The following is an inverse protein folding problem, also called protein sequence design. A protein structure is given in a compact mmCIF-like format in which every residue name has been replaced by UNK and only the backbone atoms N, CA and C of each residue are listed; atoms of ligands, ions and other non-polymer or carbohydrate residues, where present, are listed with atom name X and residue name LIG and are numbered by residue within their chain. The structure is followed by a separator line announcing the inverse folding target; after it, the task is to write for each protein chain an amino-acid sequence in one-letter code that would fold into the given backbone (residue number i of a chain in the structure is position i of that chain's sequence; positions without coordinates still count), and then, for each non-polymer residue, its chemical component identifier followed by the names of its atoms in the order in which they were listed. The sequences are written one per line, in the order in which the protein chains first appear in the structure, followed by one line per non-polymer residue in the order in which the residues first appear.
data_IF_603982536396
#
_entry.id   IF_603982536396
#
_cell.length_a   1.000
_cell.length_b   1.000
_cell.length_c   1.000
_cell.angle_alpha   90.00
_cell.angle_beta   90.00
_cell.angle_gamma   90.00
#
_symmetry.space_group_name_H-M   'P 1'
#
loop_
_entity.id
_entity.type
_entity.pdbx_description
1 polymer ?
#
# COMPACT_ATOMS: atom_id res chain seq x y z
N UNK A 1 11.54 12.83 13.24
CA UNK A 1 11.19 11.35 12.86
C UNK A 1 11.39 10.43 13.58
N UNK A 2 10.77 9.31 14.29
CA UNK A 2 11.72 8.51 15.44
C UNK A 2 12.44 7.96 15.12
N UNK A 3 13.61 8.20 16.39
CA UNK A 3 15.38 7.47 16.33
C UNK A 3 15.28 5.78 16.23
N UNK A 4 14.26 5.63 16.96
CA UNK A 4 14.03 4.12 16.84
C UNK A 4 14.10 3.70 15.34
N UNK A 5 12.75 3.85 15.18
CA UNK A 5 12.28 3.16 13.57
C UNK A 5 13.94 3.68 12.33
N UNK A 6 14.24 4.72 12.62
CA UNK A 6 15.95 4.62 11.71
C UNK A 6 16.92 3.66 12.11
N UNK A 7 16.96 3.86 13.46
CA UNK A 7 18.42 2.75 14.19
C UNK A 7 18.16 0.90 14.00
N UNK A 8 16.28 0.84 13.53
CA UNK A 8 16.25 -0.53 13.51
C UNK A 8 16.45 -0.48 12.01
N UNK A 9 15.66 0.29 10.91
CA UNK A 9 15.15 0.12 9.44
C UNK A 9 16.83 -0.20 9.02
N UNK A 10 17.43 1.04 9.14
CA UNK A 10 18.72 1.76 7.95
C UNK A 10 19.66 0.76 8.43
N UNK A 11 20.07 -0.50 9.02
CA UNK A 11 21.07 -1.14 8.74
C UNK A 11 20.84 -2.23 8.28
N UNK A 12 19.08 -2.39 8.08
CA UNK A 12 18.91 -3.95 7.02
C UNK A 12 18.48 -3.03 5.53
N UNK A 13 18.56 -1.86 5.50
CA UNK A 13 18.09 -1.25 4.12
C UNK A 13 19.49 -1.64 3.69
N UNK A 14 19.76 -2.48 2.10
CA UNK A 14 20.34 -2.54 1.29
C UNK A 14 20.01 -1.41 -0.22
N UNK A 15 20.71 -0.73 -0.52
CA UNK A 15 20.62 0.63 -1.52
C UNK A 15 21.53 -0.22 -3.05
N UNK A 16 20.66 -0.22 -4.19
CA UNK A 16 21.71 -0.78 -5.46
C UNK A 16 22.35 0.95 -5.81
N UNK A 17 21.62 1.79 -5.82
CA UNK A 17 22.46 3.14 -6.01
C UNK A 17 22.19 3.86 -5.13
N UNK A 18 21.93 5.34 -4.84
CA UNK A 18 22.01 6.11 -4.11
C UNK A 18 21.52 5.70 -3.13
N UNK A 19 21.97 6.39 -1.93
CA UNK A 19 21.59 5.81 -0.48
C UNK A 19 20.36 6.82 0.10
N UNK A 20 19.13 6.40 0.00
CA UNK A 20 17.73 7.18 0.29
C UNK A 20 17.04 7.15 1.74
N UNK A 21 17.95 6.41 2.47
CA UNK A 21 17.58 5.45 3.73
C UNK A 21 16.32 6.49 4.57
N UNK A 22 16.76 7.64 4.49
CA UNK A 22 15.78 9.04 4.76
C UNK A 22 14.26 8.80 4.73
N UNK A 23 14.28 9.07 3.37
CA UNK A 23 13.17 8.91 2.17
C UNK A 23 12.86 7.45 2.80
N UNK A 24 13.11 6.53 2.91
CA UNK A 24 12.56 5.11 3.37
C UNK A 24 11.97 5.33 4.69
N UNK A 25 12.67 5.85 5.56
CA UNK A 25 12.14 5.73 6.41
C UNK A 25 10.94 6.76 6.71
N UNK A 26 10.45 7.74 5.99
CA UNK A 26 9.71 8.69 6.20
C UNK A 26 8.27 7.98 5.66
N UNK A 27 8.88 7.47 4.36
CA UNK A 27 7.57 6.62 3.66
C UNK A 27 7.32 5.49 4.70
N UNK A 28 7.77 4.99 5.28
CA UNK A 28 7.80 3.64 5.55
C UNK A 28 6.60 4.25 7.42
N UNK A 29 7.52 5.17 8.51
CA UNK A 29 6.61 5.68 9.18
C UNK A 29 5.02 7.34 8.88
N UNK A 30 4.92 7.46 7.58
CA UNK A 30 3.80 7.97 6.74
C UNK A 30 2.70 6.57 7.26
N UNK A 31 3.32 5.48 7.01
CA UNK A 31 2.21 4.29 7.11
C UNK A 31 1.40 3.93 8.19
N UNK A 32 2.45 4.30 9.52
CA UNK A 32 1.68 4.33 10.62
C UNK A 32 0.57 5.83 10.86
N UNK A 33 -0.20 6.49 10.18
CA UNK A 33 -1.36 6.82 10.19
C UNK A 33 -2.33 6.37 9.47
N UNK A 34 -2.31 5.06 9.35
CA UNK A 34 -3.27 3.95 8.94
C UNK A 34 -3.64 3.06 10.50
N UNK A 35 -4.64 3.22 11.11
CA UNK A 35 -4.45 2.50 12.32
C UNK A 35 -3.86 1.04 12.25
N UNK A 36 -5.11 0.72 11.23
CA UNK A 36 -5.44 -0.75 10.65
C UNK A 36 -3.49 -1.51 10.31
N UNK A 37 -2.69 -0.59 9.83
CA UNK A 37 -1.56 -1.43 9.96
C UNK A 37 -0.25 -1.11 10.81
N UNK A 38 -0.48 -0.67 12.11
CA UNK A 38 -0.18 -0.64 13.18
C UNK A 38 0.73 -1.54 13.41
N UNK A 39 -0.34 -2.89 13.52
CA UNK A 39 0.56 -4.39 14.25
C UNK A 39 1.64 -5.19 12.84
N UNK A 40 1.25 -4.73 11.97
CA UNK A 40 1.86 -4.85 10.56
C UNK A 40 3.08 -4.28 10.59
N UNK A 41 3.30 -2.83 10.57
CA UNK A 41 4.20 -2.41 10.42
C UNK A 41 5.62 -2.29 11.99
N UNK A 42 4.29 -2.73 13.60
CA UNK A 42 5.61 -3.23 14.13
C UNK A 42 6.29 -4.75 14.16
N UNK A 43 5.55 -5.65 13.92
CA UNK A 43 5.64 -6.84 13.46
C UNK A 43 7.09 -6.87 12.43
N UNK A 44 6.85 -6.03 11.69
CA UNK A 44 8.23 -6.22 10.31
C UNK A 44 9.75 -5.31 11.05
N UNK A 45 8.98 -4.26 11.99
CA UNK A 45 10.21 -3.67 12.75
C UNK A 45 10.75 -5.14 13.84
N UNK A 46 9.78 -5.65 14.05
CA UNK A 46 10.39 -6.70 15.36
C UNK A 46 11.55 -7.64 14.22
N UNK A 47 10.76 -8.18 13.14
CA UNK A 47 11.76 -8.77 12.05
C UNK A 47 12.99 -8.42 11.70
N UNK A 48 12.97 -6.83 11.17
CA UNK A 48 14.33 -6.17 10.93
C UNK A 48 15.04 -6.40 12.41
N UNK A 49 15.20 -5.74 13.72
CA UNK A 49 15.47 -5.63 14.55
C UNK A 49 16.05 -7.27 14.51
N UNK A 50 15.34 -8.36 14.44
CA UNK A 50 16.09 -9.49 14.67
C UNK A 50 17.00 -10.03 13.60
N UNK A 51 17.33 -9.08 12.82
CA UNK A 51 17.84 -9.54 11.22
C UNK A 51 17.26 -11.12 10.94
N UNK A 52 15.88 -10.67 10.80
CA UNK A 52 15.06 -11.97 10.04
C UNK A 52 14.34 -11.46 8.85
N UNK A 53 14.77 -10.16 8.74
CA UNK A 53 14.07 -9.51 7.09
C UNK A 53 14.80 -8.56 6.72
N UNK A 54 15.10 -8.16 5.47
CA UNK A 54 15.74 -6.63 4.95
C UNK A 54 14.71 -6.62 3.89
N UNK A 55 15.61 -5.05 3.46
CA UNK A 55 15.10 -4.31 2.38
C UNK A 55 16.44 -4.34 1.59
N UNK A 56 15.74 -4.75 -0.15
CA UNK A 56 16.61 -3.99 -0.82
C UNK A 56 16.22 -3.50 -1.83
N UNK A 57 16.50 -2.15 -2.29
CA UNK A 57 16.39 -1.27 -3.14
C UNK A 57 16.55 -1.03 -4.05
N UNK A 58 16.33 -1.30 -5.48
CA UNK A 58 16.69 -1.35 -6.93
C UNK A 58 15.82 -0.34 -7.61
N UNK A 59 16.02 0.94 -7.67
CA UNK A 59 15.83 1.81 -8.63
C UNK A 59 15.44 1.77 -9.90
N UNK A 60 14.71 0.93 -10.60
CA UNK A 60 14.78 0.53 -11.79
C UNK A 60 15.17 2.10 -13.01
N UNK A 61 15.96 1.71 -13.88
CA UNK A 61 16.15 3.09 -15.26
C UNK A 61 15.61 2.18 -16.16
N UNK A 62 14.45 1.84 -16.46
CA UNK A 62 13.68 1.00 -17.48
C UNK A 62 11.90 0.95 -18.00
N UNK A 63 11.84 -0.32 -18.54
CA UNK A 63 10.37 -0.85 -18.96
C UNK A 63 9.78 -1.63 -17.79
N UNK A 64 10.36 -2.31 -17.18
CA UNK A 64 10.13 -3.23 -16.31
C UNK A 64 8.76 -3.20 -15.81
N UNK A 65 7.86 -3.97 -15.79
CA UNK A 65 7.00 -3.54 -14.81
C UNK A 65 6.67 -4.28 -13.62
N UNK A 66 7.50 -5.08 -12.96
CA UNK A 66 7.69 -5.47 -11.85
C UNK A 66 8.38 -4.77 -11.01
N UNK A 67 7.63 -4.11 -9.69
CA UNK A 67 7.61 -2.73 -8.99
C UNK A 67 7.85 -3.28 -7.48
N UNK A 68 8.21 -4.62 -7.76
CA UNK A 68 8.72 -5.48 -6.38
C UNK A 68 7.98 -6.64 -6.05
N UNK A 69 9.11 -7.30 -5.12
CA UNK A 69 8.72 -8.60 -4.84
C UNK A 69 9.73 -8.60 -3.44
N UNK A 70 8.30 -10.21 -2.37
CA UNK A 70 9.12 -10.43 -1.43
C UNK A 70 9.55 -12.18 -1.67
N UNK A 71 10.81 -12.35 -1.28
CA UNK A 71 11.06 -13.88 -1.08
C UNK A 71 11.71 -14.09 0.14
N UNK A 72 11.06 -15.05 0.83
CA UNK A 72 11.14 -15.79 2.11
C UNK A 72 11.78 -14.57 3.46
N UNK A 73 12.75 -13.85 3.07
CA UNK A 73 13.24 -12.87 4.56
C UNK A 73 13.80 -11.47 3.61
N UNK A 74 13.31 -11.32 2.46
CA UNK A 74 13.73 -10.10 1.76
C UNK A 74 12.27 -9.42 1.42
N UNK A 75 12.59 -8.11 1.29
CA UNK A 75 11.46 -7.26 0.55
C UNK A 75 12.53 -6.54 -0.41
N UNK A 76 12.17 -6.59 -1.66
CA UNK A 76 12.96 -5.66 -3.49
C UNK A 76 11.84 -4.99 -3.26
N UNK A 77 12.37 -3.46 -2.99
CA UNK A 77 12.16 -2.42 -3.54
C UNK A 77 12.23 -1.66 -4.99
N UNK A 78 11.42 -1.68 -6.02
CA UNK A 78 11.90 -1.07 -7.44
C UNK A 78 11.32 0.56 -7.59
N UNK A 79 10.67 0.66 -6.73
CA UNK A 79 9.82 2.27 -6.53
C UNK A 79 9.38 2.83 -5.41
N UNK A 80 10.40 3.20 -4.98
CA UNK A 80 10.53 3.73 -3.36
C UNK A 80 9.01 4.73 -3.61
N UNK A 81 7.60 4.13 -3.22
CA UNK A 81 6.62 4.69 -2.73
C UNK A 81 6.16 3.92 -1.68
N UNK A 82 4.70 4.77 -1.41
CA UNK A 82 3.90 4.13 -0.31
C UNK A 82 3.54 3.35 -0.69
N UNK A 83 2.75 2.71 -1.79
CA UNK A 83 1.80 1.85 -2.08
C UNK A 83 2.80 0.42 -2.62
N UNK A 84 3.64 0.74 -3.02
CA UNK A 84 4.65 -0.19 -3.18
C UNK A 84 5.41 -0.93 -2.29
N UNK A 85 5.56 -0.17 -1.05
CA UNK A 85 5.97 -0.35 0.20
C UNK A 85 4.77 -1.76 0.82
N UNK A 86 3.83 -0.61 1.18
CA UNK A 86 2.50 -1.45 1.93
C UNK A 86 2.34 -2.99 1.22
N UNK A 87 2.47 -2.93 -0.37
CA UNK A 87 2.32 -4.44 -0.86
C UNK A 87 3.02 -5.23 -1.05
N UNK A 88 4.28 -5.06 -1.12
CA UNK A 88 5.51 -5.73 -0.54
C UNK A 88 5.35 -6.16 1.00
N UNK A 89 5.02 -5.17 1.89
CA UNK A 89 5.14 -5.87 3.34
C UNK A 89 4.09 -6.42 3.89
N UNK A 90 3.00 -6.32 2.82
CA UNK A 90 1.52 -7.47 3.00
C UNK A 90 2.59 -8.90 2.96
N UNK A 91 2.79 -9.20 1.27
CA UNK A 91 3.03 -9.94 1.32
C UNK A 91 4.65 -10.45 2.54
N UNK A 92 5.33 -10.06 2.69
CA UNK A 92 6.13 -10.14 3.96
C UNK A 92 5.15 -10.67 5.26
N UNK A 93 4.07 -10.49 5.69
CA UNK A 93 3.22 -10.15 6.48
C UNK A 93 2.34 -11.83 6.58
N UNK A 94 1.68 -11.54 5.53
CA UNK A 94 0.88 -13.20 5.30
C UNK A 94 2.12 -14.18 5.32
N UNK A 95 3.03 -14.33 5.07
CA UNK A 95 4.66 -15.37 5.20
C UNK A 95 4.55 -15.32 7.07
N UNK A 96 5.12 -14.32 7.33
CA UNK A 96 5.40 -14.60 8.53
C UNK A 96 3.90 -14.95 9.96
N UNK A 97 3.24 -14.09 9.54
CA UNK A 97 1.91 -14.51 10.12
C UNK A 97 1.08 -16.41 10.41
N UNK A 98 1.95 -16.68 8.43
CA UNK A 98 1.24 -18.30 8.47
C UNK A 98 -0.50 -17.86 8.51
N UNK A 99 -0.76 -17.02 8.12
CA UNK A 99 -2.26 -16.83 8.16
C UNK A 99 -2.83 -17.96 6.91
N UNK A 100 -3.75 -18.56 6.86
CA UNK A 100 -4.84 -18.84 6.20
C UNK A 100 -5.65 -18.01 5.53
N UNK A 101 -5.15 -17.66 4.03
CA UNK A 101 -6.21 -16.77 3.14
C UNK A 101 -7.21 -17.05 2.35
N UNK A 102 -8.00 -18.74 2.80
CA UNK A 102 -8.69 -19.85 1.95
C UNK A 102 -9.78 -19.30 2.33
N UNK A 103 -10.98 -20.06 2.51
CA UNK A 103 -12.05 -19.48 2.00
C UNK A 103 -12.73 -18.49 3.16
N UNK A 104 -12.05 -18.34 4.21
CA UNK A 104 -13.34 -17.26 5.12
C UNK A 104 -12.49 -16.14 4.46
N UNK A 105 -10.94 -16.07 4.12
CA UNK A 105 -10.86 -14.80 3.51
C UNK A 105 -11.76 -14.73 1.56
N UNK A 106 -11.89 -15.56 1.72
CA UNK A 106 -12.24 -15.31 0.54
C UNK A 106 -14.20 -14.79 -0.02
N UNK A 107 -14.55 -15.26 1.47
CA UNK A 107 -16.02 -15.05 1.81
C UNK A 107 -16.18 -13.10 2.10
N UNK A 108 -14.98 -12.94 2.54
CA UNK A 108 -14.73 -11.33 2.99
C UNK A 108 -14.65 -10.87 1.42
N UNK A 109 -13.93 -11.02 0.83
CA UNK A 109 -13.58 -10.49 -0.52
C UNK A 109 -14.77 -10.55 -1.67
N UNK A 110 -15.85 -11.87 -1.53
CA UNK A 110 -16.83 -11.77 -2.34
C UNK A 110 -18.09 -11.22 -1.46
N UNK A 111 -18.00 -11.18 -0.41
CA UNK A 111 -18.96 -9.96 0.17
C UNK A 111 -19.05 -8.48 0.19
N UNK A 112 -17.50 -8.08 -0.18
CA UNK A 112 -17.21 -6.65 -0.04
C UNK A 112 -17.13 -6.46 -1.86
N UNK A 113 -16.90 -7.14 -2.84
CA UNK A 113 -16.82 -7.04 -4.15
C UNK A 113 -17.90 -7.32 -5.07
N UNK A 114 -18.95 -7.81 -4.47
CA UNK A 114 -19.81 -8.98 -4.98
C UNK A 114 -21.05 -7.88 -5.58
N UNK A 115 -21.66 -7.40 -6.72
CA UNK A 115 -22.17 -6.07 -6.75
C UNK A 115 -22.64 -5.00 -6.29
N UNK A 116 -21.57 -4.82 -5.41
CA UNK A 116 -21.15 -3.19 -4.78
C UNK A 116 -20.24 -2.21 -5.66
N UNK A 117 -20.23 -1.02 -5.74
CA UNK A 117 -19.78 0.22 -6.29
C UNK A 117 -19.69 0.90 -5.55
N UNK A 118 -18.48 1.35 -5.56
CA UNK A 118 -17.99 2.77 -4.57
C UNK A 118 -19.16 3.99 -4.48
N UNK A 119 -19.06 4.73 -4.18
CA UNK A 119 -19.81 5.94 -4.15
C UNK A 119 -18.69 6.90 -4.58
N UNK A 120 -17.45 6.96 -4.44
CA UNK A 120 -16.28 7.67 -4.74
C UNK A 120 -16.02 7.29 -5.87
N UNK A 121 -15.66 8.32 -7.34
CA UNK A 121 -15.28 7.52 -8.48
C UNK A 121 -14.25 7.58 -8.21
N UNK A 122 -13.58 7.92 -7.55
CA UNK A 122 -11.73 7.76 -7.72
C UNK A 122 -11.15 6.77 -6.81
N UNK A 123 -12.28 6.12 -5.79
CA UNK A 123 -12.07 5.17 -5.00
C UNK A 123 -12.61 4.04 -6.03
N UNK A 124 -13.69 4.01 -6.83
CA UNK A 124 -14.32 2.84 -7.90
C UNK A 124 -13.05 2.64 -9.07
N UNK A 125 -12.39 3.70 -9.02
CA UNK A 125 -11.49 4.00 -10.17
C UNK A 125 -10.09 3.31 -10.02
N UNK A 126 -9.73 3.34 -8.15
CA UNK A 126 -8.35 2.43 -8.11
C UNK A 126 -9.03 1.46 -7.68
N UNK A 127 -10.00 0.98 -6.92
CA UNK A 127 -10.47 -0.78 -7.16
C UNK A 127 -10.40 -1.17 -8.52
N UNK A 128 -10.85 -0.81 -9.55
CA UNK A 128 -10.66 -1.55 -11.13
C UNK A 128 -9.54 -1.68 -10.91
N UNK A 129 -8.75 -0.64 -11.22
CA UNK A 129 -7.43 -1.09 -11.35
C UNK A 129 -6.61 -2.35 -10.53
N UNK A 130 -6.21 -2.12 -9.13
CA UNK A 130 -5.89 -2.19 -8.27
C UNK A 130 -6.08 -3.88 -8.19
N UNK A 131 -7.84 -4.12 -7.88
CA UNK A 131 -8.62 -5.24 -7.38
C UNK A 131 -9.09 -5.93 -8.72
N UNK A 132 -9.16 -5.61 -9.64
CA UNK A 132 -9.71 -6.19 -11.05
C UNK A 132 -8.45 -6.49 -11.98
N UNK A 133 -8.30 -5.71 -12.87
CA UNK A 133 -7.25 -4.95 -13.78
C UNK A 133 -5.97 -5.59 -13.45
N UNK A 134 -5.12 -5.18 -12.08
CA UNK A 134 -3.88 -5.68 -12.00
C UNK A 134 -3.92 -7.50 -11.82
N UNK A 135 -4.59 -7.61 -11.29
CA UNK A 135 -5.07 -9.38 -10.94
C UNK A 135 -5.42 -10.60 -12.16
N UNK A 136 -6.05 -9.83 -12.83
CA UNK A 136 -6.07 -10.68 -14.33
C UNK A 136 -5.31 -11.38 -14.92
N UNK A 137 -3.44 -10.88 -14.87
CA UNK A 137 -2.39 -11.47 -15.03
C UNK A 137 -1.89 -12.59 -14.06
N UNK A 138 -2.42 -12.42 -12.91
CA UNK A 138 -2.08 -13.58 -11.79
C UNK A 138 -2.63 -14.90 -12.30
N UNK A 139 -2.12 -16.33 -11.63
CA UNK A 139 -2.62 -17.80 -11.40
C UNK A 139 -3.78 -17.56 -10.32
N UNK A 140 -4.43 -18.33 -10.09
CA UNK A 140 -5.44 -18.22 -9.51
C UNK A 140 -5.12 -18.73 -7.81
N UNK A 141 -4.08 -19.43 -7.84
CA UNK A 141 -3.37 -19.66 -6.83
C UNK A 141 -3.04 -18.64 -5.56
N UNK A 142 -2.59 -17.84 -6.56
CA UNK A 142 -2.05 -16.46 -5.90
C UNK A 142 -3.21 -15.80 -5.10
N UNK A 143 -4.13 -15.76 -6.53
CA UNK A 143 -5.22 -14.45 -6.68
C UNK A 143 -5.63 -13.67 -4.83
N UNK A 144 -5.83 -14.87 -3.83
CA UNK A 144 -6.36 -14.21 -2.63
C UNK A 144 -4.96 -13.48 -1.71
N UNK A 145 -3.26 -14.31 -2.01
CA UNK A 145 -2.08 -13.62 -1.67
C UNK A 145 -2.18 -12.16 -1.97
N UNK A 146 -2.42 -11.62 -3.53
CA UNK A 146 -2.32 -10.62 -3.73
C UNK A 146 -3.53 -9.84 -3.48
N UNK A 147 -5.36 -10.13 -3.49
CA UNK A 147 -5.84 -9.05 -2.92
C UNK A 147 -5.65 -8.72 -1.50
N UNK A 148 -5.53 -9.30 -0.65
CA UNK A 148 -4.73 -9.10 0.64
C UNK A 148 -3.27 -8.23 0.35
N UNK A 149 -2.67 -8.48 -0.23
CA UNK A 149 -1.36 -7.05 -0.33
C UNK A 149 -1.84 -5.94 -1.52
N UNK A 150 -2.61 -5.88 -2.53
CA UNK A 150 -3.47 -4.96 -2.56
C UNK A 150 -4.44 -4.60 -2.05
N UNK A 151 -5.40 -4.98 -0.92
CA UNK A 151 -5.81 -3.67 0.24
C UNK A 151 -5.24 -3.12 0.76
N UNK A 152 -4.27 -3.37 1.50
CA UNK A 152 -3.04 -2.79 1.85
C UNK A 152 -2.45 -1.32 0.99
N UNK A 153 -1.73 -2.25 -0.09
CA UNK A 153 -1.46 -0.99 -1.02
C UNK A 153 -2.73 0.51 -1.32
N UNK A 154 -4.11 -0.24 -1.55
CA UNK A 154 -5.02 0.72 -1.80
C UNK A 154 -5.07 1.65 -0.67
N UNK A 155 -5.18 1.21 0.47
CA UNK A 155 -5.06 2.21 1.98
C UNK A 155 -4.10 3.29 1.87
N UNK A 156 -2.82 2.70 1.27
CA UNK A 156 -1.88 3.28 1.20
C UNK A 156 -2.03 4.75 0.62
N UNK A 157 -2.56 4.73 -0.32
CA UNK A 157 -2.58 6.09 -1.12
C UNK A 157 -4.21 7.01 -0.83
N UNK A 158 -4.29 6.42 0.32
CA UNK A 158 -5.49 7.40 0.77
C UNK A 158 -4.25 8.75 1.42
N UNK A 159 -5.60 9.94 1.30
CA UNK A 159 -4.84 11.06 1.84
C UNK A 159 -4.82 11.06 3.26
N UNK A 160 -5.11 10.19 3.85
CA UNK A 160 -4.59 10.35 5.19
C UNK A 160 -2.79 9.74 5.36
N UNK A 161 -2.21 8.91 4.04
CA UNK A 161 -0.72 9.40 3.95
C UNK A 161 -0.25 9.94 3.00
N UNK A 162 -0.91 9.97 2.16
CA UNK A 162 -0.14 10.85 0.57
C UNK A 162 -1.37 11.89 0.58
N UNK A 163 -0.81 13.51 0.96
CA UNK A 163 -2.23 15.05 1.53
C UNK A 163 -2.78 14.75 0.34
N UNK A 164 -2.28 14.89 -1.45
CA UNK A 164 -3.47 14.66 -2.54
C UNK A 164 -3.72 13.44 -2.84
N UNK A 165 -4.16 12.58 -2.28
CA UNK A 165 -5.50 11.18 -2.03
C UNK A 165 -6.34 11.86 -2.21
N UNK A 166 -7.32 10.73 -3.50
CA UNK A 166 -8.37 11.27 -3.37
C UNK A 166 -9.23 10.72 -2.71
N UNK A 167 -9.25 9.90 -1.53
CA UNK A 167 -10.17 9.16 -0.83
C UNK A 167 -9.26 9.66 0.60
N UNK A 168 -10.29 9.04 1.90
CA UNK A 168 -9.77 8.63 3.01
C UNK A 168 -9.66 7.17 3.00
N UNK A 169 -8.87 7.00 4.16
CA UNK A 169 -8.82 5.58 4.65
C UNK A 169 -9.74 5.13 5.08
N UNK A 170 -10.94 5.85 5.53
CA UNK A 170 -12.30 5.58 6.17
C UNK A 170 -13.65 4.93 5.10
N UNK A 171 -13.03 5.72 3.61
CA UNK A 171 -13.79 5.48 2.57
C UNK A 171 -13.54 4.16 1.61
N UNK A 172 -12.03 3.77 2.31
CA UNK A 172 -11.61 2.30 1.74
C UNK A 172 -12.27 1.10 2.58
N UNK A 173 -11.97 1.57 3.75
CA UNK A 173 -12.48 0.75 5.18
C UNK A 173 -13.66 0.60 5.19
N UNK A 174 -14.77 0.95 4.82
CA UNK A 174 -16.26 1.03 4.39
C UNK A 174 -16.71 0.32 3.73
N UNK A 175 -15.90 0.58 2.72
CA UNK A 175 -16.33 -0.04 1.53
C UNK A 175 -15.91 -1.45 1.52
N UNK A 176 -14.71 -1.96 1.93
CA UNK A 176 -13.99 -3.05 2.37
C UNK A 176 -14.38 -3.66 3.68
N UNK A 177 -15.11 -3.48 4.47
CA UNK A 177 -15.35 -3.50 5.70
C UNK A 177 -15.75 -5.11 6.16
N UNK A 178 -15.55 -6.06 4.78
CA UNK A 178 -15.64 -7.92 5.54
C UNK A 178 -13.84 -7.42 5.76
N UNK A 179 -13.19 -7.75 4.82
CA UNK A 179 -12.29 -7.56 4.88
C UNK A 179 -11.15 -6.86 5.91
N UNK A 180 -11.79 -5.94 6.10
CA UNK A 180 -11.22 -4.85 7.14
C UNK A 180 -11.45 -5.62 8.03
N UNK A 181 -12.88 -6.20 9.01
CA UNK A 181 -13.45 -6.95 10.10
C UNK A 181 -12.37 -8.28 9.98
N UNK A 182 -12.03 -9.23 8.89
CA UNK A 182 -10.85 -9.90 8.80
C UNK A 182 -9.78 -9.20 9.41
N UNK A 183 -9.14 -8.24 8.74
CA UNK A 183 -8.00 -8.24 9.31
C UNK A 183 -7.62 -7.38 10.89
N UNK A 184 -8.85 -6.82 11.61
CA UNK A 184 -8.69 -6.44 12.70
C UNK A 184 -8.74 -7.14 13.84
N UNK A 185 -9.57 -8.25 13.38
CA UNK A 185 -10.26 -9.53 14.08
C UNK A 185 -9.62 -10.91 14.31
N UNK A 186 -8.96 -11.24 13.35
CA UNK A 186 -8.39 -12.25 12.55
C UNK A 186 -6.39 -11.96 12.43
N UNK A 187 -6.47 -11.32 11.50
CA UNK A 187 -5.15 -11.36 11.26
C UNK A 187 -4.25 -10.36 12.58
N UNK A 188 -4.44 -9.63 12.74
CA UNK A 188 -3.79 -8.85 13.61
C UNK A 188 -3.80 -9.39 14.64
N UNK A 189 -4.84 -10.10 15.59
CA UNK A 189 -4.94 -10.30 17.33
C UNK A 189 -3.73 -11.69 16.68
N UNK A 190 -3.84 -12.44 15.88
CA UNK A 190 -2.42 -13.49 15.38
C UNK A 190 -1.18 -13.01 15.27
N UNK A 191 -0.55 -11.85 14.55
CA UNK A 191 0.70 -11.54 14.48
C UNK A 191 1.05 -10.27 15.70
N UNK A 192 0.20 -10.06 16.50
CA UNK A 192 0.44 -9.07 17.76
C UNK A 192 0.96 -10.15 19.01
N UNK A 193 0.55 -11.70 18.77
CA UNK A 193 2.04 -12.46 19.75
C UNK A 193 3.40 -12.62 19.42
N UNK A 194 3.54 -11.72 18.47
CA UNK A 194 4.98 -12.05 17.33
C UNK A 194 6.02 -10.73 17.73
N UNK A 195 4.95 -9.74 17.81
CA UNK A 195 5.66 -8.23 17.77
C UNK A 195 6.26 -8.09 19.59
N UNK A 196 7.23 -7.34 18.88
CA UNK A 196 8.27 -7.43 20.73
C UNK A 196 7.72 -5.86 21.28
N UNK A 197 7.61 -6.17 22.22
CA UNK A 197 6.76 -5.94 23.27
C UNK A 197 7.16 -3.82 23.38
N UNK A 198 8.67 -3.97 23.21
CA UNK A 198 9.40 -2.66 23.89
C UNK A 198 8.83 -1.91 22.21
N UNK A 199 8.83 -2.49 20.62
CA UNK A 199 8.67 -1.64 19.40
C UNK A 199 7.58 -1.19 19.79
N UNK A 200 6.19 -2.30 20.27
CA UNK A 200 5.02 -1.88 20.25
C UNK A 200 4.51 -0.40 20.90
N UNK A 201 5.71 -0.13 22.00
CA UNK A 201 5.45 0.69 23.10
C UNK A 201 6.19 1.84 22.70
N UNK A 202 7.08 1.61 22.37
CA UNK A 202 7.41 3.21 21.35
C UNK A 202 7.02 3.51 19.87
N UNK A 203 6.31 2.56 19.48
CA UNK A 203 5.40 3.33 18.14
C UNK A 203 4.32 3.82 18.49
N UNK A 204 3.30 3.12 19.62
CA UNK A 204 2.24 3.80 19.99
C UNK A 204 2.09 5.29 20.20
N UNK A 205 3.23 5.96 20.22
CA UNK A 205 3.81 7.31 20.86
C UNK A 205 4.14 7.91 19.70
N UNK A 206 3.99 7.70 17.87
CA UNK A 206 4.58 8.42 17.41
C UNK A 206 3.66 9.33 17.06
N UNK A 207 4.33 10.71 16.90
CA UNK A 207 3.81 11.64 16.84
C UNK A 207 4.58 12.03 15.47
N UNK A 208 3.61 11.63 14.36
CA UNK A 208 3.70 12.13 12.61
C UNK A 208 2.83 13.70 12.68
N UNK A 209 3.40 14.60 11.46
CA UNK A 209 3.11 15.63 11.27
C UNK A 209 2.12 15.23 9.78
N UNK A 210 0.90 16.11 9.89
CA UNK A 210 0.17 16.01 8.92
C UNK A 210 0.59 15.57 7.82
N UNK A 211 0.18 14.71 6.85
CA UNK A 211 0.46 14.70 5.28
C UNK A 211 0.82 15.52 4.64
N UNK A 212 2.24 16.08 4.45
CA UNK A 212 2.92 16.77 3.54
C UNK A 212 2.07 17.11 2.08
N UNK A 213 1.87 18.10 1.56
CA UNK A 213 0.84 18.50 0.23
C UNK A 213 2.53 19.20 -0.24
N UNK A 214 2.92 18.64 -1.63
CA UNK A 214 3.74 19.62 -2.22
C UNK A 214 3.59 20.57 -2.84
N UNK A 215 4.46 21.48 -2.59
CA UNK A 215 3.81 22.91 -3.31
C UNK A 215 4.29 23.09 -4.90
N UNK A 216 5.05 22.29 -5.42
CA UNK A 216 4.98 21.63 -6.91
C UNK A 216 3.75 20.94 -7.45
N UNK A 217 3.01 20.70 -6.59
CA UNK A 217 1.63 20.09 -7.13
C UNK A 217 0.70 21.15 -7.51
N UNK A 218 0.33 21.93 -6.66
CA UNK A 218 -0.01 23.46 -6.60
C UNK A 218 0.71 24.28 -7.93
N UNK A 219 1.09 24.31 -8.15
CA UNK A 219 1.73 25.16 -9.57
C UNK A 219 1.36 24.40 -10.82
N UNK A 220 1.57 23.14 -11.01
CA UNK A 220 1.31 22.01 -12.28
C UNK A 220 -0.13 22.35 -12.41
N UNK A 221 -0.87 22.13 -11.38
CA UNK A 221 -2.54 22.14 -11.11
C UNK A 221 -3.37 23.32 -11.62
N UNK A 222 -2.57 24.61 -11.56
CA UNK A 222 -2.55 26.20 -11.97
C UNK A 222 -2.42 26.59 -13.52
N UNK A 223 -1.15 25.52 -13.79
CA UNK A 223 -0.86 25.92 -14.78
C UNK A 223 -1.96 24.92 -15.97
N UNK A 224 -2.60 23.88 -15.29
CA UNK A 224 -3.25 22.81 -16.31
C UNK A 224 -4.94 23.68 -16.41
N UNK A 225 -4.95 24.26 -15.52
CA UNK A 225 -6.19 24.63 -15.50
C UNK A 225 -5.92 26.21 -16.26
N UNK A 226 -4.85 26.52 -16.85
CA UNK A 226 -4.76 27.69 -17.99
C UNK A 226 -4.70 27.64 -19.37
N UNK A 227 -4.99 26.19 -19.46
CA UNK A 227 -5.18 25.72 -20.94
C UNK A 227 -6.18 25.37 -21.75
N UNK A 228 -7.86 26.01 -21.39
CA UNK A 228 -8.40 25.48 -22.41
C UNK A 228 -9.13 26.55 -23.33
N UNK A 229 -7.93 25.59 -24.14
CA UNK A 229 -7.97 26.24 -25.14
C UNK A 229 -8.66 25.14 -26.15
N UNK A 230 -10.03 25.38 -26.85
CA UNK A 230 -10.59 24.34 -27.69
C UNK A 230 -10.42 23.63 -28.47
N UNK A 231 -10.54 22.29 -28.35
CA UNK A 231 -10.41 21.40 -29.54
C UNK A 231 -11.83 20.13 -28.77
N UNK A 232 -12.94 20.30 -30.02
CA UNK A 232 -13.48 19.21 -30.19
C UNK A 232 -13.28 18.29 -30.74
N UNK A 233 -14.22 16.96 -29.86
CA UNK A 233 -13.95 15.66 -30.30
C UNK A 233 -14.39 15.00 -31.58
N UNK A 234 -13.41 14.81 -31.95
CA UNK A 234 -14.54 13.54 -33.21
C UNK A 234 -14.43 12.26 -32.61
N UNK A 235 -15.65 12.22 -33.24
CA UNK A 235 -16.52 11.05 -32.88
C UNK A 235 -16.45 9.80 -33.94
N UNK A 236 -15.42 8.74 -33.62
CA UNK A 236 -15.51 8.16 -34.82
C UNK A 236 -16.01 7.00 -35.07
N UNK A 237 -17.52 6.92 -34.72
CA UNK A 237 -18.73 6.09 -34.71
C UNK A 237 -19.55 6.77 -35.78
N UNK A 238 -19.13 7.44 -36.72
CA UNK A 238 -20.12 7.88 -37.66
C UNK A 238 -20.83 7.09 -39.17
N UNK A 239 -19.94 6.15 -39.69
CA UNK A 239 -19.59 5.54 -40.50
C UNK A 239 -20.40 4.21 -40.43
N UNK A 240 -21.59 3.69 -40.08
CA UNK A 240 -21.95 2.28 -40.29
C UNK A 240 -23.63 2.64 -40.52
N UNK A 241 -24.13 3.59 -41.16
CA UNK A 241 -25.41 3.32 -41.32
C UNK A 241 -25.67 3.94 -43.32
N UNK A 242 -25.23 3.12 -44.14
CA UNK A 242 -25.72 3.08 -45.55
C UNK A 242 -26.24 1.57 -46.01
#
# INVERSE_FOLDING_TARGET
MSELVTKIITPQLHFADANHSEKFVKIFCDLYRIEIFKDGLDLILTQLAKKNLHFEIKEMKGWDTNVGCFLTNKITIRQLTHNVLAHEMAHALAHESKINLGEDFRLCVLHDMKNRTPQILTLKGEIKRLMIDALAAYPLHQFLDEIFARYFELLSVSRNVVATGSFATTDVTDFFINITNFIEKIFNPQIRKKIDPAIARATSNLKLPAPEQKFRDQIELKQKTSWSGRTRPNNPFKNLSE
#
